data_IF_020534325580
#
_entry.id   IF_020534325580
#
_cell.length_a   1.000
_cell.length_b   1.000
_cell.length_c   1.000
_cell.angle_alpha   90.00
_cell.angle_beta   90.00
_cell.angle_gamma   90.00
#
_symmetry.space_group_name_H-M   'P 1'
#
loop_
_entity.id
_entity.type
_entity.pdbx_description
1 polymer ?
#
# COMPACT_ATOMS: atom_id res chain seq x y z
N UNK A 1 -14.32 3.60 -7.17
CA UNK A 1 -15.53 4.11 -7.58
C UNK A 1 -16.17 2.46 -8.37
N UNK A 2 -15.13 1.82 -8.87
CA UNK A 2 -15.77 0.80 -9.45
C UNK A 2 -17.10 -0.29 -8.79
N UNK A 3 -16.70 -0.23 -7.34
CA UNK A 3 -17.50 -0.65 -6.34
C UNK A 3 -18.83 -0.13 -5.96
N UNK A 4 -18.16 1.54 -5.80
CA UNK A 4 -19.41 2.70 -5.69
C UNK A 4 -20.64 2.59 -6.63
N UNK A 5 -19.93 2.14 -8.03
CA UNK A 5 -20.72 2.54 -9.10
C UNK A 5 -21.57 1.04 -8.75
N UNK A 6 -21.64 -0.08 -8.25
CA UNK A 6 -22.55 -1.07 -8.50
C UNK A 6 -23.30 -0.70 -6.52
N UNK A 7 -23.30 0.52 -5.98
CA UNK A 7 -24.02 0.54 -5.09
C UNK A 7 -23.81 0.00 -3.62
N UNK A 8 -22.68 -0.48 -3.86
CA UNK A 8 -21.44 -1.13 -2.66
C UNK A 8 -21.26 0.20 -1.82
N UNK A 9 -21.03 0.27 -0.26
CA UNK A 9 -21.35 1.08 0.43
C UNK A 9 -19.57 0.99 0.42
N UNK A 10 -18.42 2.55 0.30
CA UNK A 10 -17.74 2.24 0.61
C UNK A 10 -16.77 3.30 1.60
N UNK A 11 -15.84 2.76 2.54
CA UNK A 11 -15.07 3.56 3.09
C UNK A 11 -14.00 3.07 3.29
N UNK A 12 -12.62 4.32 2.66
CA UNK A 12 -11.84 4.06 2.35
C UNK A 12 -10.54 4.40 3.54
N UNK A 13 -9.59 3.39 3.26
CA UNK A 13 -8.39 3.39 4.40
C UNK A 13 -7.27 3.49 4.24
N UNK A 14 -6.49 4.41 4.33
CA UNK A 14 -4.93 4.95 4.23
C UNK A 14 -4.40 4.90 5.96
N UNK A 15 -2.87 4.09 5.68
CA UNK A 15 -2.28 4.21 6.68
C UNK A 15 -0.63 5.50 6.14
N UNK A 16 -0.52 5.67 7.43
CA UNK A 16 1.00 6.51 6.95
C UNK A 16 2.29 6.22 7.99
N UNK A 17 2.97 6.33 7.78
CA UNK A 17 4.55 5.90 8.44
C UNK A 17 5.52 7.12 8.18
N UNK A 18 6.75 6.95 8.24
CA UNK A 18 7.83 7.76 8.45
C UNK A 18 8.07 8.21 6.39
N UNK A 19 7.81 6.73 5.83
CA UNK A 19 7.89 6.29 4.31
C UNK A 19 6.52 7.07 3.31
N UNK A 20 5.88 7.25 3.91
CA UNK A 20 4.15 7.88 3.06
C UNK A 20 3.36 8.04 4.05
N UNK A 21 2.44 9.01 3.49
CA UNK A 21 1.31 9.61 4.37
C UNK A 21 -0.15 9.73 3.21
N UNK A 22 -0.76 10.14 4.04
CA UNK A 22 -2.38 10.18 3.60
C UNK A 22 -2.56 11.42 2.83
N UNK A 23 -1.55 12.46 2.45
CA UNK A 23 -2.81 13.71 1.84
C UNK A 23 -3.36 13.28 0.49
N UNK A 24 -2.36 12.64 -0.40
CA UNK A 24 -3.13 11.84 -1.76
C UNK A 24 -4.64 11.39 -1.50
N UNK A 25 -4.56 10.19 -0.64
CA UNK A 25 -5.73 9.26 -0.15
C UNK A 25 -6.93 10.58 0.20
N UNK A 26 -6.50 11.62 1.53
CA UNK A 26 -7.51 12.75 1.75
C UNK A 26 -8.12 13.62 0.93
N UNK A 27 -7.50 13.83 -0.54
CA UNK A 27 -7.42 14.16 -1.80
C UNK A 27 -8.72 13.46 -2.51
N UNK A 28 -8.17 12.52 -2.43
CA UNK A 28 -8.99 10.99 -3.27
C UNK A 28 -10.04 11.12 -2.94
N UNK A 29 -10.26 10.64 -1.53
CA UNK A 29 -11.53 10.23 -0.50
C UNK A 29 -12.55 11.80 -0.87
N UNK A 30 -11.88 13.30 -0.66
CA UNK A 30 -13.01 14.02 -0.72
C UNK A 30 -13.41 14.34 -1.75
N UNK A 31 -12.67 13.99 -3.19
CA UNK A 31 -12.96 14.19 -4.82
C UNK A 31 -14.26 12.74 -4.75
N UNK A 32 -14.11 12.07 -4.37
CA UNK A 32 -15.55 10.83 -4.82
C UNK A 32 -16.64 10.98 -3.19
N UNK A 33 -16.30 11.46 -2.32
CA UNK A 33 -17.41 11.98 -1.41
C UNK A 33 -17.26 10.64 -0.74
N UNK A 34 -16.33 9.86 -0.67
CA UNK A 34 -16.23 8.57 0.45
C UNK A 34 -15.47 9.08 2.11
N UNK A 35 -16.06 8.07 2.75
CA UNK A 35 -15.02 8.32 4.07
C UNK A 35 -13.54 7.75 4.28
N UNK A 36 -13.02 8.43 5.07
CA UNK A 36 -11.83 7.89 5.17
C UNK A 36 -11.14 7.92 6.40
N UNK A 37 -10.59 6.49 6.99
CA UNK A 37 -9.98 6.26 8.40
C UNK A 37 -8.59 6.43 8.24
N UNK A 38 -8.04 6.81 8.49
CA UNK A 38 -6.36 7.71 9.12
C UNK A 38 -5.97 6.66 9.67
N UNK A 39 -4.70 6.05 9.62
CA UNK A 39 -4.18 5.29 10.60
C UNK A 39 -2.80 4.96 10.48
N UNK A 40 -2.29 5.46 11.55
CA UNK A 40 -0.18 6.08 12.24
C UNK A 40 -0.46 4.42 12.55
N UNK A 41 0.71 3.33 11.23
CA UNK A 41 1.17 2.02 11.86
C UNK A 41 2.72 2.72 11.98
N UNK A 42 3.24 3.73 11.98
CA UNK A 42 4.78 4.06 11.95
C UNK A 42 5.43 2.84 12.58
N UNK A 43 5.40 2.33 13.83
CA UNK A 43 6.18 1.44 14.94
C UNK A 43 5.81 -0.12 14.28
N UNK A 44 4.68 -0.18 14.02
CA UNK A 44 4.85 -1.94 13.22
C UNK A 44 5.04 -1.92 11.89
N UNK A 45 5.08 -0.86 11.42
CA UNK A 45 5.76 -1.03 10.05
C UNK A 45 7.35 -1.03 10.16
N UNK A 46 7.92 -0.22 10.94
CA UNK A 46 9.88 -0.09 11.86
C UNK A 46 9.63 -1.21 11.69
N UNK A 47 8.99 -2.09 12.38
CA UNK A 47 9.41 -3.54 13.49
C UNK A 47 9.15 -4.74 12.13
N UNK A 48 8.60 -4.39 11.05
CA UNK A 48 8.53 -5.53 9.99
C UNK A 48 9.42 -4.78 9.18
N UNK A 49 9.61 -3.88 8.84
CA UNK A 49 11.07 -3.52 7.87
C UNK A 49 12.04 -4.12 8.17
N UNK A 50 12.65 -3.88 9.98
CA UNK A 50 14.17 -4.56 10.54
C UNK A 50 13.43 -6.18 10.21
N UNK A 51 12.74 -6.90 9.99
CA UNK A 51 12.89 -8.50 9.71
C UNK A 51 11.89 -8.66 9.29
N UNK A 52 11.85 -8.00 7.47
CA UNK A 52 10.77 -8.37 6.67
C UNK A 52 10.79 -10.76 6.15
N UNK A 53 9.51 -10.88 6.37
CA UNK A 53 9.32 -12.37 5.83
C UNK A 53 9.75 -12.53 4.54
N UNK A 54 9.36 -11.74 3.31
CA UNK A 54 9.58 -12.01 2.19
C UNK A 54 11.02 -11.38 1.60
N UNK A 55 11.77 -10.35 2.41
CA UNK A 55 12.41 -9.87 2.28
C UNK A 55 12.47 -8.47 1.56
N UNK A 56 13.41 -7.51 1.42
CA UNK A 56 13.28 -6.27 -0.08
C UNK A 56 13.32 -6.76 -1.15
N UNK A 57 12.86 -5.84 -1.62
CA UNK A 57 13.14 -5.68 -3.24
C UNK A 57 14.18 -5.15 -3.76
N UNK A 58 14.39 -3.84 -4.27
CA UNK A 58 15.52 -3.78 -5.57
C UNK A 58 16.09 -2.59 -4.02
N UNK A 59 15.56 -2.12 -3.25
CA UNK A 59 16.55 -1.13 -2.26
C UNK A 59 15.58 -1.42 -0.65
N UNK A 60 15.06 -0.90 0.15
CA UNK A 60 14.73 -1.40 1.40
C UNK A 60 12.83 -1.29 1.33
N UNK A 61 12.52 -2.06 0.48
CA UNK A 61 10.90 -2.41 0.05
C UNK A 61 10.39 -3.55 0.02
N UNK A 62 9.53 -4.19 1.53
CA UNK A 62 9.01 -4.78 1.50
C UNK A 62 8.15 -4.82 1.26
N UNK A 63 7.76 -4.98 -0.26
CA UNK A 63 6.30 -4.48 -0.36
C UNK A 63 5.26 -5.49 -0.23
N UNK A 64 5.54 -6.97 -0.61
CA UNK A 64 5.00 -8.30 -0.48
C UNK A 64 4.66 -7.61 1.50
N UNK A 65 5.08 -8.18 2.27
CA UNK A 65 5.01 -7.73 3.71
C UNK A 65 4.08 -6.77 4.07
N UNK A 66 4.91 -5.25 3.63
CA UNK A 66 3.73 -4.08 3.81
C UNK A 66 2.54 -4.21 3.56
N UNK A 67 2.16 -4.47 1.93
CA UNK A 67 0.75 -4.74 1.88
C UNK A 67 0.11 -5.93 2.81
N UNK A 68 0.52 -7.30 2.77
CA UNK A 68 0.03 -8.36 3.95
C UNK A 68 -0.34 -7.61 5.45
N UNK A 69 0.74 -6.48 5.65
CA UNK A 69 0.57 -6.25 7.07
C UNK A 69 -0.70 -5.03 7.23
N UNK A 70 -0.96 -4.16 6.23
CA UNK A 70 -1.90 -3.52 5.62
C UNK A 70 -3.26 -3.88 5.56
N UNK A 71 -3.59 -5.21 4.57
CA UNK A 71 -4.52 -5.65 4.99
C UNK A 71 -4.96 -6.31 6.19
N UNK A 72 -4.09 -7.29 6.92
CA UNK A 72 -4.10 -7.63 8.23
C UNK A 72 -4.82 -6.39 9.16
N UNK A 73 -4.23 -5.36 9.32
CA UNK A 73 -4.64 -4.17 10.05
C UNK A 73 -6.07 -3.41 9.40
N UNK A 74 -6.31 -3.31 8.22
CA UNK A 74 -7.78 -3.23 7.61
C UNK A 74 -8.33 -4.19 8.01
N UNK A 75 -8.33 -5.52 7.95
CA UNK A 75 -9.45 -6.65 8.76
C UNK A 75 -9.54 -6.31 9.99
N UNK A 76 -8.87 -5.53 10.58
CA UNK A 76 -8.69 -6.13 12.12
C UNK A 76 -9.85 -4.73 12.44
N UNK A 77 -9.77 -3.81 11.31
CA UNK A 77 -10.82 -2.48 11.21
C UNK A 77 -12.20 -3.18 10.79
N UNK A 78 -12.07 -4.03 9.47
CA UNK A 78 -13.31 -4.18 9.10
C UNK A 78 -13.72 -5.13 10.01
N UNK A 79 -13.89 -6.39 10.92
CA UNK A 79 -14.36 -7.01 12.09
C UNK A 79 -14.76 -6.06 13.02
N UNK A 80 -14.12 -4.88 13.00
CA UNK A 80 -14.90 -4.20 14.62
C UNK A 80 -15.82 -3.31 14.03
N UNK A 81 -15.79 -2.86 12.58
CA UNK A 81 -16.96 -1.76 11.96
C UNK A 81 -18.13 -2.49 11.46
N UNK A 82 -17.93 -3.65 11.40
CA UNK A 82 -18.82 -4.65 10.42
C UNK A 82 -18.49 -4.85 8.98
N UNK A 83 -17.94 -4.72 8.60
CA UNK A 83 -17.56 -4.19 7.12
C UNK A 83 -17.47 -6.11 6.68
N UNK A 84 -17.83 -6.20 4.86
CA UNK A 84 -18.42 -7.35 5.05
C UNK A 84 -16.81 -7.95 4.44
N UNK A 85 -15.76 -7.05 3.71
CA UNK A 85 -14.64 -7.28 2.81
C UNK A 85 -13.85 -6.21 2.71
N UNK A 86 -12.43 -6.17 1.99
CA UNK A 86 -11.30 -5.58 1.41
C UNK A 86 -11.14 -5.38 0.20
N UNK A 87 -11.09 -4.15 0.18
CA UNK A 87 -10.53 -4.18 -1.70
C UNK A 87 -9.38 -3.70 -1.73
N UNK A 88 -8.54 -3.39 -2.74
CA UNK A 88 -7.63 -2.67 -2.97
C UNK A 88 -7.94 -2.21 -4.78
N UNK A 89 -6.87 -1.38 -5.36
CA UNK A 89 -6.26 -0.65 -6.62
C UNK A 89 -5.53 -1.27 -7.43
N UNK A 90 -5.04 -3.40 -6.60
CA UNK A 90 -3.70 -3.36 -7.17
C UNK A 90 -3.92 -3.72 -8.33
N UNK A 91 -3.83 -3.77 -9.23
CA UNK A 91 -3.36 -4.19 -11.29
C UNK A 91 -2.45 -5.51 -10.81
N UNK A 92 -2.81 -6.35 -11.51
CA UNK A 92 -2.24 -7.62 -12.04
C UNK A 92 -1.58 -6.92 -12.86
N UNK A 93 0.07 -7.69 -12.54
CA UNK A 93 1.69 -7.22 -13.50
C UNK A 93 1.67 -5.95 -13.20
N UNK A 94 0.91 -4.48 -12.66
CA UNK A 94 1.45 -3.35 -12.41
C UNK A 94 2.97 -3.05 -12.14
N UNK A 95 3.10 -4.19 -10.94
CA UNK A 95 4.25 -3.91 -10.10
C UNK A 95 4.80 -5.58 -9.94
N UNK A 96 6.16 -5.51 -10.81
CA UNK A 96 6.69 -6.91 -10.61
C UNK A 96 6.83 -7.45 -9.55
N UNK A 97 7.26 -6.74 -8.73
CA UNK A 97 7.68 -7.33 -7.46
C UNK A 97 6.38 -7.43 -6.11
N UNK A 98 5.22 -7.35 -5.96
CA UNK A 98 4.75 -6.61 -5.65
C UNK A 98 2.56 -7.11 -5.81
N UNK A 99 2.89 -7.09 -7.10
CA UNK A 99 1.46 -7.33 -8.17
C UNK A 99 1.21 -8.26 -9.04
N UNK A 100 2.26 -9.37 -9.32
CA UNK A 100 2.11 -10.05 -9.78
C UNK A 100 1.60 -11.39 -9.02
N UNK A 101 0.77 -12.74 -10.16
CA UNK A 101 -0.31 -13.67 -9.66
C UNK A 101 0.12 -13.76 -7.82
N UNK A 102 1.22 -14.62 -7.70
CA UNK A 102 1.88 -15.24 -6.85
C UNK A 102 2.42 -14.39 -5.74
N UNK A 103 3.01 -13.15 -6.16
CA UNK A 103 2.98 -11.59 -4.48
C UNK A 103 1.77 -11.28 -4.35
N UNK A 104 0.38 -10.95 -5.26
CA UNK A 104 -1.03 -10.97 -4.63
C UNK A 104 -1.44 -11.76 -3.70
N UNK A 105 -1.35 -13.48 -4.53
CA UNK A 105 -1.55 -14.59 -3.35
C UNK A 105 -0.82 -14.47 -2.20
N UNK A 106 0.48 -14.31 -2.25
CA UNK A 106 1.00 -14.18 -1.40
C UNK A 106 0.29 -12.91 0.02
N UNK A 107 0.28 -12.22 -0.63
CA UNK A 107 -0.06 -11.01 0.31
C UNK A 107 -1.57 -11.22 1.24
N UNK A 108 -2.14 -11.56 0.48
CA UNK A 108 -3.77 -12.08 0.65
C UNK A 108 -3.41 -13.23 1.76
N UNK A 109 -2.68 -14.22 1.54
CA UNK A 109 -2.46 -15.55 2.64
C UNK A 109 -1.64 -14.85 3.76
N UNK A 110 -0.89 -13.60 3.93
CA UNK A 110 0.09 -13.59 4.52
C UNK A 110 -0.82 -12.16 5.41
N UNK A 111 -1.76 -11.98 4.87
CA UNK A 111 -2.86 -10.63 5.33
C UNK A 111 -3.05 -11.87 6.46
N UNK A 112 -3.94 -12.83 6.75
CA UNK A 112 -4.76 -13.45 7.52
C UNK A 112 -6.36 -13.74 6.25
N UNK A 113 -6.97 -12.86 5.93
CA UNK A 113 -7.88 -12.83 4.74
C UNK A 113 -7.77 -13.14 3.32
N UNK A 114 -7.32 -14.43 3.24
CA UNK A 114 -7.41 -14.73 1.39
C UNK A 114 -8.75 -14.62 0.77
N UNK A 115 -9.63 -14.54 1.73
CA UNK A 115 -11.07 -14.97 1.08
C UNK A 115 -11.67 -13.75 1.59
N UNK A 116 -11.18 -12.68 2.11
CA UNK A 116 -11.77 -11.27 2.00
C UNK A 116 -11.42 -10.33 1.16
N UNK A 117 -10.08 -10.17 0.40
CA UNK A 117 -9.88 -8.98 -0.20
C UNK A 117 -10.17 -9.43 -2.11
N UNK A 118 -10.82 -7.96 -2.47
CA UNK A 118 -11.25 -8.12 -4.07
C UNK A 118 -10.17 -7.38 -4.68
N UNK A 119 -9.88 -7.32 -5.94
CA UNK A 119 -9.47 -6.79 -6.81
C UNK A 119 -9.72 -5.60 -7.84
N UNK A 120 -10.92 -5.01 -7.71
CA UNK A 120 -11.68 -4.72 -9.10
C UNK A 120 -11.47 -4.51 -10.34
N UNK A 121 -10.22 -3.97 -10.33
CA UNK A 121 -9.11 -3.39 -11.51
C UNK A 121 -9.22 -4.63 -12.27
N UNK A 122 -8.65 -5.96 -11.64
CA UNK A 122 -7.82 -6.85 -12.53
C UNK A 122 -8.89 -8.33 -12.01
N UNK A 123 -10.09 -8.08 -11.70
CA UNK A 123 -11.07 -9.24 -11.07
C UNK A 123 -11.48 -10.18 -12.17
N UNK A 124 -11.29 -10.07 -13.20
CA UNK A 124 -11.90 -11.12 -14.21
C UNK A 124 -10.66 -11.74 -15.11
N UNK A 125 -9.18 -11.04 -14.30
CA UNK A 125 -8.28 -12.16 -14.92
C UNK A 125 -7.81 -12.81 -13.29
N UNK A 126 -8.15 -12.65 -12.44
CA UNK A 126 -8.00 -13.49 -10.92
C UNK A 126 -9.14 -14.68 -10.64
N UNK A 127 -8.98 -15.52 -9.75
CA UNK A 127 -9.86 -15.97 -9.15
C UNK A 127 -11.15 -15.44 -8.73
N UNK A 128 -11.85 -15.93 -8.97
CA UNK A 128 -13.69 -15.90 -8.40
C UNK A 128 -13.33 -15.59 -6.91
N UNK A 129 -13.77 -14.52 -6.28
CA UNK A 129 -13.69 -14.52 -4.79
C UNK A 129 -15.18 -14.71 -3.96
N UNK A 130 -15.15 -15.22 -2.61
CA UNK A 130 -16.24 -15.71 -1.75
C UNK A 130 -17.63 -14.32 -1.95
N UNK A 131 -17.07 -13.06 -2.54
CA UNK A 131 -17.97 -11.70 -2.72
C UNK A 131 -18.92 -12.02 -3.88
N UNK A 132 -17.77 -12.34 -4.81
CA UNK A 132 -18.20 -12.01 -6.30
C UNK A 132 -19.75 -13.55 -5.86
N UNK A 133 -19.34 -14.62 -5.27
CA UNK A 133 -19.69 -15.57 -5.17
C UNK A 133 -21.53 -15.79 -4.22
N UNK A 134 -21.20 -14.92 -3.54
CA UNK A 134 -22.50 -14.44 -2.71
C UNK A 134 -23.51 -13.36 -3.09
N UNK A 135 -22.94 -12.54 -4.25
CA UNK A 135 -23.19 -11.35 -4.86
C UNK A 135 -23.46 -10.29 -4.42
N UNK A 136 -22.45 -10.27 -3.24
CA UNK A 136 -22.02 -8.85 -2.97
C UNK A 136 -21.26 -7.44 -3.47
N UNK A 137 -20.75 -8.45 -4.74
CA UNK A 137 -19.76 -7.30 -6.01
C UNK A 137 -20.49 -8.39 -7.29
N UNK A 138 -20.91 -7.68 -8.21
CA UNK A 138 -21.76 -8.42 -9.28
C UNK A 138 -19.85 -7.84 -10.38
N UNK A 139 -19.71 -9.51 -10.39
CA UNK A 139 -18.44 -9.67 -11.50
C UNK A 139 -18.39 -9.05 -12.95
N UNK A 140 -19.50 -9.18 -13.72
CA UNK A 140 -19.32 -8.67 -14.78
C UNK A 140 -19.43 -6.87 -15.07
N UNK A 141 -19.67 -6.24 -13.85
CA UNK A 141 -19.01 -4.62 -13.71
C UNK A 141 -18.02 -4.50 -13.21
N UNK A 142 -16.79 -5.71 -13.18
CA UNK A 142 -15.14 -5.61 -12.65
C UNK A 142 -14.91 -5.68 -13.95
N UNK A 143 -13.46 -5.61 -14.06
CA UNK A 143 -12.56 -5.48 -14.56
C UNK A 143 -11.24 -6.26 -15.04
N UNK A 144 -10.70 -6.25 -15.85
CA UNK A 144 -9.52 -6.83 -16.73
C UNK A 144 -8.20 -6.35 -16.73
N UNK A 145 -7.83 -5.07 -16.52
CA UNK A 145 -6.78 -4.58 -16.56
C UNK A 145 -5.79 -5.42 -15.88
N UNK A 146 -4.67 -5.16 -16.52
CA UNK A 146 -3.39 -5.80 -16.35
C UNK A 146 -1.88 -4.99 -16.70
N UNK A 147 -0.82 -5.17 -16.67
CA UNK A 147 0.61 -5.14 -16.69
C UNK A 147 0.53 -3.24 -16.25
N UNK A 148 2.07 -3.45 -17.20
CA UNK A 148 2.56 -1.89 -16.57
C UNK A 148 1.60 -0.57 -16.75
N UNK A 149 1.15 -0.41 -17.87
CA UNK A 149 0.28 0.81 -18.33
C UNK A 149 -0.27 1.43 -17.49
N UNK A 150 -0.94 2.44 -16.85
CA UNK A 150 -1.96 2.80 -16.49
C UNK A 150 -2.83 3.95 -17.17
N UNK A 151 -2.63 3.76 -18.57
CA UNK A 151 -3.49 4.34 -19.39
C UNK A 151 -4.93 4.32 -19.59
N UNK A 152 -5.18 2.64 -18.94
CA UNK A 152 -6.40 1.95 -19.05
C UNK A 152 -7.32 2.79 -17.65
N UNK A 153 -6.52 2.83 -16.55
CA UNK A 153 -6.87 3.30 -15.04
C UNK A 153 -7.15 5.15 -15.65
N UNK A 154 -6.46 5.65 -16.27
CA UNK A 154 -6.23 7.09 -16.33
C UNK A 154 -7.97 7.54 -17.30
N UNK A 155 -7.78 6.79 -18.84
CA UNK A 155 -9.09 6.37 -19.10
C UNK A 155 -10.32 6.52 -18.33
N UNK A 156 -9.92 5.64 -17.18
CA UNK A 156 -11.25 5.46 -16.24
C UNK A 156 -11.88 6.62 -15.30
N UNK A 157 -10.60 7.09 -15.03
CA UNK A 157 -10.78 8.15 -14.08
C UNK A 157 -11.11 9.59 -14.88
N UNK A 158 -11.12 9.61 -16.09
CA UNK A 158 -11.39 10.78 -17.00
C UNK A 158 -12.76 10.48 -17.23
N UNK A 159 -13.31 9.18 -17.63
CA UNK A 159 -15.17 8.91 -18.05
C UNK A 159 -15.25 9.21 -16.54
N UNK A 160 -15.19 8.57 -15.10
CA UNK A 160 -15.74 8.85 -14.13
C UNK A 160 -15.48 10.04 -13.65
N UNK A 161 -15.38 10.78 -14.16
CA UNK A 161 -15.00 12.60 -13.74
C UNK A 161 -14.17 12.98 -12.68
N UNK A 162 -13.22 12.13 -12.62
CA UNK A 162 -11.89 12.47 -11.39
C UNK A 162 -11.11 13.37 -12.50
N UNK A 163 -10.97 14.66 -11.95
CA UNK A 163 -9.91 15.55 -12.74
C UNK A 163 -8.56 15.56 -11.74
N UNK A 164 -8.48 15.30 -10.77
CA UNK A 164 -7.42 15.13 -9.93
C UNK A 164 -6.63 13.64 -9.40
N UNK A 165 -5.53 13.05 -10.06
CA UNK A 165 -5.16 11.70 -9.95
C UNK A 165 -3.67 11.93 -9.90
N UNK A 166 -2.72 11.00 -8.81
CA UNK A 166 -1.72 11.43 -8.90
C UNK A 166 -0.97 10.59 -9.69
N UNK A 167 0.38 11.25 -10.11
CA UNK A 167 1.43 10.70 -11.21
C UNK A 167 1.34 9.16 -10.72
N UNK A 168 2.40 8.55 -11.79
CA UNK A 168 2.94 6.98 -11.37
C UNK A 168 4.18 6.76 -10.36
N UNK A 169 4.38 8.02 -9.86
CA UNK A 169 5.56 8.22 -9.26
C UNK A 169 5.30 7.54 -7.98
N UNK A 170 6.03 6.46 -7.45
CA UNK A 170 5.68 5.77 -6.26
C UNK A 170 6.17 7.13 -5.19
N UNK A 171 4.74 7.07 -4.28
CA UNK A 171 4.97 8.01 -3.11
C UNK A 171 5.69 7.35 -1.76
N UNK A 172 6.39 5.87 -1.83
CA UNK A 172 7.55 5.18 -0.64
C UNK A 172 8.69 5.85 -0.49
N UNK A 173 9.35 6.31 0.36
CA UNK A 173 11.04 6.98 0.31
C UNK A 173 11.47 5.59 0.32
N UNK A 174 11.36 4.03 1.11
CA UNK A 174 11.59 2.83 1.10
C UNK A 174 11.94 2.55 -0.97
N UNK A 175 11.69 3.11 -1.60
CA UNK A 175 12.13 2.54 -3.10
C UNK A 175 12.90 4.02 -3.51
N UNK A 176 13.64 4.61 -3.03
CA UNK A 176 14.75 5.51 -3.29
C UNK A 176 15.85 5.17 -2.95
N UNK A 177 16.75 5.43 -3.81
CA UNK A 177 18.50 4.55 -3.51
C UNK A 177 18.67 5.61 -2.21
N UNK A 178 18.89 6.55 -2.32
CA UNK A 178 19.68 7.37 -1.60
C UNK A 178 19.26 7.68 0.27
N UNK A 179 18.11 7.21 0.09
CA UNK A 179 16.92 7.22 1.60
C UNK A 179 17.14 6.21 1.94
N UNK A 180 17.26 4.62 1.42
CA UNK A 180 17.55 3.43 1.76
C UNK A 180 18.84 3.12 1.97
N UNK A 181 19.50 3.84 1.46
CA UNK A 181 21.10 3.89 2.08
C UNK A 181 21.44 4.07 3.74
N UNK A 182 20.71 5.37 3.62
CA UNK A 182 20.27 5.98 5.15
C UNK A 182 20.20 5.00 5.97
N UNK A 183 18.84 4.68 5.63
CA UNK A 183 17.81 3.59 6.31
C UNK A 183 18.69 2.33 6.36
N UNK A 184 19.09 1.50 5.94
CA UNK A 184 20.37 0.63 5.94
C UNK A 184 21.65 1.21 7.34
N UNK A 185 22.22 1.67 6.16
CA UNK A 185 23.54 2.57 7.73
C UNK A 185 22.81 2.36 8.60
N UNK A 186 21.52 3.49 9.33
CA UNK A 186 20.99 3.52 10.44
C UNK A 186 20.51 2.15 10.96
N UNK A 187 20.01 1.38 10.35
CA UNK A 187 19.49 0.28 11.30
C UNK A 187 20.34 -0.90 11.60
N UNK A 188 21.51 -1.14 10.84
CA UNK A 188 22.73 -1.82 10.47
C UNK A 188 23.62 -1.28 11.87
N UNK A 189 24.12 0.01 12.18
CA UNK A 189 24.83 0.65 13.03
C UNK A 189 23.49 0.78 14.60
N UNK A 190 22.42 0.64 14.46
CA UNK A 190 21.48 1.37 15.47
C UNK A 190 19.78 0.24 15.35
N UNK A 191 20.20 -0.75 15.61
CA UNK A 191 19.27 -2.13 15.35
C UNK A 191 17.70 -1.40 16.50
N UNK A 192 18.56 -0.96 17.66
CA UNK A 192 16.75 -0.46 18.34
C UNK A 192 16.54 1.24 17.88
N UNK A 193 16.83 1.78 16.98
CA UNK A 193 16.76 2.49 16.18
C UNK A 193 14.88 2.86 16.48
N UNK A 194 14.30 3.97 16.65
CA UNK A 194 12.81 3.97 16.58
C UNK A 194 12.44 4.64 15.24
N UNK A 195 11.30 5.21 15.08
CA UNK A 195 10.48 5.93 14.55
C UNK A 195 10.82 7.21 13.84
N UNK A 196 11.27 7.82 15.20
CA UNK A 196 12.20 9.63 15.43
C UNK A 196 13.56 9.56 14.83
N UNK A 197 14.21 8.16 14.93
CA UNK A 197 15.68 8.17 14.38
C UNK A 197 15.54 8.35 12.63
N UNK A 198 14.04 7.37 12.48
CA UNK A 198 14.13 7.58 10.87
C UNK A 198 13.57 8.89 9.80
N UNK A 199 12.70 9.65 11.33
CA UNK A 199 12.60 11.14 10.99
C UNK A 199 13.48 11.96 10.25
N UNK A 200 14.54 11.47 11.30
CA UNK A 200 15.95 12.72 11.30
C UNK A 200 16.73 11.98 9.80
N UNK A 201 16.26 10.71 9.32
CA UNK A 201 17.02 11.17 7.86
C UNK A 201 16.30 11.64 6.77
N UNK A 202 15.08 12.40 6.35
CA UNK A 202 14.67 13.08 5.95
C UNK A 202 15.32 14.19 5.92
N UNK A 203 16.06 15.13 6.93
CA UNK A 203 16.45 16.18 7.14
C UNK A 203 17.89 16.25 6.61
N UNK A 204 18.60 17.28 5.81
CA UNK A 204 19.73 17.12 5.82
C UNK A 204 20.44 16.53 5.08
N UNK A 205 22.16 16.66 4.99
CA UNK A 205 22.89 15.49 4.66
C UNK A 205 23.21 15.10 5.32
N UNK A 206 23.84 13.21 5.47
CA UNK A 206 24.23 12.49 6.54
C UNK A 206 25.71 11.85 6.55
N UNK A 207 26.12 12.08 7.40
CA UNK A 207 27.65 11.52 7.23
C UNK A 207 27.93 10.84 8.31
N UNK A 208 28.35 9.25 8.34
CA UNK A 208 29.11 8.61 8.73
C UNK A 208 30.33 8.61 9.00
N UNK A 209 30.67 9.77 10.94
CA UNK A 209 31.78 9.43 10.87
C UNK A 209 32.85 8.21 11.92
N UNK A 210 31.97 7.33 12.43
CA UNK A 210 32.71 6.21 13.06
C UNK A 210 31.37 5.00 13.20
N UNK A 211 31.83 3.85 13.55
CA UNK A 211 30.72 2.90 13.71
C UNK A 211 29.60 3.44 14.79
N UNK A 212 29.48 4.50 15.50
CA UNK A 212 28.80 4.74 16.87
C UNK A 212 28.52 6.38 16.53
N UNK A 213 28.69 7.22 15.75
CA UNK A 213 28.77 8.85 15.11
C UNK A 213 28.46 8.56 14.22
N UNK A 214 27.44 9.55 14.10
CA UNK A 214 26.71 10.15 12.63
C UNK A 214 26.23 11.67 12.89
N UNK A 215 26.56 12.60 12.01
CA UNK A 215 26.64 13.80 11.47
C UNK A 215 25.66 14.28 10.45
N UNK A 216 24.22 14.68 10.98
CA UNK A 216 23.25 15.33 10.06
C UNK A 216 23.28 16.67 9.93
N UNK A 217 23.73 17.52 8.87
CA UNK A 217 23.52 18.62 8.67
C UNK A 217 22.48 19.19 7.58
N UNK A 218 22.06 20.03 8.64
CA UNK A 218 20.33 20.84 8.12
C UNK A 218 20.84 22.00 7.71
#
# INVERSE_FOLDING_TARGET
LCLKRQGVEVTAISFVTPFFGSSKAELAAKQMGIPLIVENISEVHLAMLKNPHYGYGKNMNPCIDCHAMMFRLAGGIMAKQGFDFLFSGEVLGQRPMSQNSNALRSVANYSGHPDRIIRPLSAKLLPVTPMEEQGLVDRDQLLDIQGRSRKPQEALAKEWGLTDFPSSGGGCLLTEIHFSDRLRDLVKHQPDCNVDDVELLKIGRQFRLSEQSKLTLG
#
